data_IF_423247418994
#
_entry.id   IF_423247418994
#
_cell.length_a   1.000
_cell.length_b   1.000
_cell.length_c   1.000
_cell.angle_alpha   90.00
_cell.angle_beta   90.00
_cell.angle_gamma   90.00
#
_symmetry.space_group_name_H-M   'P 1'
#
loop_
_entity.id
_entity.type
_entity.pdbx_description
1 polymer ?
#
# COMPACT_ATOMS: atom_id res chain seq x y z
N UNK A 1 7.62 32.12 -19.07
CA UNK A 1 7.92 32.13 -17.37
C UNK A 1 6.27 32.18 -16.29
N UNK A 2 6.89 31.07 -15.81
CA UNK A 2 5.78 29.91 -15.38
C UNK A 2 5.48 31.06 -14.28
N UNK A 3 4.08 31.34 -13.51
CA UNK A 3 3.76 32.30 -12.58
C UNK A 3 3.87 31.54 -11.45
N UNK A 4 3.51 30.07 -11.03
CA UNK A 4 3.58 29.14 -10.36
C UNK A 4 4.92 27.68 -10.67
N UNK A 5 5.23 28.00 -9.57
CA UNK A 5 6.35 26.63 -9.38
C UNK A 5 6.20 25.91 -8.12
N UNK A 6 6.59 24.55 -8.43
CA UNK A 6 6.42 23.90 -7.34
C UNK A 6 8.10 24.44 -6.48
N UNK A 7 8.06 24.18 -5.18
CA UNK A 7 8.97 24.37 -4.61
C UNK A 7 9.43 22.47 -4.13
N UNK A 8 10.95 22.48 -4.46
CA UNK A 8 11.13 20.86 -4.13
C UNK A 8 11.90 21.17 -3.09
N UNK A 9 10.97 20.11 -1.63
CA UNK A 9 11.82 20.12 -0.59
C UNK A 9 12.69 18.76 -0.47
N UNK A 10 11.89 17.54 -1.32
CA UNK A 10 12.64 16.27 -1.03
C UNK A 10 12.24 15.90 -2.08
N UNK A 11 13.56 15.46 -2.57
CA UNK A 11 13.39 13.83 -4.05
C UNK A 11 13.62 13.08 -3.91
N UNK A 12 13.81 12.19 -4.45
CA UNK A 12 14.99 10.69 -4.77
C UNK A 12 14.47 10.07 -5.56
N UNK A 13 15.39 9.54 -6.46
CA UNK A 13 15.26 8.37 -7.95
C UNK A 13 15.15 7.14 -7.49
N UNK A 14 14.17 6.16 -7.54
CA UNK A 14 13.98 4.87 -6.95
C UNK A 14 14.26 3.94 -8.23
N UNK A 15 15.66 3.56 -7.93
CA UNK A 15 16.49 2.60 -8.50
C UNK A 15 16.65 2.61 -10.15
N UNK A 16 17.14 1.95 -10.85
CA UNK A 16 17.71 2.03 -12.40
C UNK A 16 16.21 1.62 -13.22
N UNK A 17 15.97 2.35 -14.10
CA UNK A 17 14.85 1.51 -15.32
C UNK A 17 13.52 1.01 -14.27
N UNK A 18 12.74 1.02 -13.47
CA UNK A 18 11.94 0.73 -12.52
C UNK A 18 10.46 1.51 -13.04
N UNK A 19 9.76 0.58 -12.77
CA UNK A 19 8.25 0.75 -13.45
C UNK A 19 7.29 0.61 -12.37
N UNK A 20 6.67 1.61 -12.48
CA UNK A 20 5.54 2.05 -11.30
C UNK A 20 4.20 2.55 -11.67
N UNK A 21 2.93 2.25 -11.38
CA UNK A 21 1.68 2.74 -11.66
C UNK A 21 1.36 3.56 -10.65
N UNK A 22 -0.14 4.10 -10.41
CA UNK A 22 -0.81 4.71 -9.58
C UNK A 22 -0.58 4.04 -8.40
N UNK A 23 -1.13 3.17 -8.21
CA UNK A 23 -1.38 2.18 -6.82
C UNK A 23 0.07 1.68 -6.27
N UNK A 24 1.41 2.03 -6.91
CA UNK A 24 2.74 1.64 -6.39
C UNK A 24 3.06 2.73 -5.28
N UNK A 25 2.36 3.54 -4.73
CA UNK A 25 2.91 4.72 -3.92
C UNK A 25 1.66 5.14 -2.93
N UNK A 26 2.14 5.05 -1.38
CA UNK A 26 0.82 5.11 -0.82
C UNK A 26 1.85 6.27 0.81
N UNK A 27 1.32 7.21 1.33
CA UNK A 27 1.58 7.48 2.48
C UNK A 27 0.47 7.32 3.75
N UNK A 28 1.43 7.26 4.65
CA UNK A 28 0.69 6.81 6.19
C UNK A 28 1.58 6.80 7.51
N UNK A 29 0.80 6.83 8.94
CA UNK A 29 1.70 6.83 9.71
C UNK A 29 1.74 5.19 9.78
N UNK A 30 2.98 4.32 9.87
CA UNK A 30 3.44 3.29 10.08
C UNK A 30 3.94 2.80 11.32
N UNK A 31 4.73 3.71 12.16
CA UNK A 31 4.46 3.33 13.72
C UNK A 31 3.96 4.11 14.70
N UNK A 32 2.85 4.75 14.10
CA UNK A 32 2.43 5.28 15.21
C UNK A 32 2.16 6.37 16.49
N UNK A 33 3.44 7.17 15.53
CA UNK A 33 4.80 8.17 16.37
C UNK A 33 3.79 9.59 15.69
N UNK A 34 3.40 9.28 14.33
CA UNK A 34 3.09 10.69 13.93
C UNK A 34 3.18 11.30 12.83
N UNK A 35 4.11 10.63 12.30
CA UNK A 35 5.31 10.78 11.38
C UNK A 35 4.87 9.92 10.03
N UNK A 36 4.33 10.53 8.89
CA UNK A 36 4.24 10.31 7.72
C UNK A 36 5.53 9.37 7.16
N UNK A 37 5.16 7.93 6.55
CA UNK A 37 5.92 7.50 5.85
C UNK A 37 5.69 7.02 4.33
N UNK A 38 6.99 7.56 3.72
CA UNK A 38 6.45 7.59 2.20
C UNK A 38 6.80 5.77 1.55
N UNK A 39 5.70 5.02 1.15
CA UNK A 39 5.73 3.38 0.54
C UNK A 39 5.86 3.32 -0.48
N UNK A 40 6.70 2.95 -1.01
CA UNK A 40 6.65 2.80 -2.71
C UNK A 40 6.99 0.99 -2.87
N UNK A 41 5.92 0.76 -3.92
CA UNK A 41 6.48 -0.86 -3.97
C UNK A 41 6.87 -0.73 -5.87
N UNK A 42 7.45 -1.10 -6.42
CA UNK A 42 7.72 -1.56 -7.32
C UNK A 42 7.40 -2.19 -8.62
N UNK A 43 7.17 -2.41 -9.55
CA UNK A 43 6.93 -3.67 -10.40
C UNK A 43 7.88 -4.76 -10.25
N UNK A 44 9.31 -4.05 -10.00
CA UNK A 44 10.44 -5.11 -10.50
C UNK A 44 10.44 -5.60 -8.78
N UNK A 45 9.07 -5.73 -8.09
CA UNK A 45 9.50 -6.30 -6.49
C UNK A 45 10.01 -5.77 -5.01
N UNK A 46 10.76 -4.11 -5.53
CA UNK A 46 11.35 -3.58 -4.41
C UNK A 46 10.07 -2.92 -3.83
N UNK A 47 10.15 -2.96 -2.41
CA UNK A 47 9.73 -2.27 -1.78
C UNK A 47 10.23 -1.23 -1.01
N UNK A 48 10.14 0.14 -0.74
CA UNK A 48 10.95 0.93 -0.12
C UNK A 48 10.06 1.75 0.90
N UNK A 49 10.72 2.25 1.98
CA UNK A 49 9.95 3.30 3.11
C UNK A 49 10.67 4.16 3.27
N UNK A 50 10.08 5.03 3.05
CA UNK A 50 10.90 6.24 3.42
C UNK A 50 10.49 7.07 4.27
N UNK A 51 10.91 7.95 4.82
CA UNK A 51 10.83 8.72 6.02
C UNK A 51 11.22 10.27 6.08
N UNK A 52 10.72 11.01 5.00
CA UNK A 52 11.71 12.11 4.66
C UNK A 52 11.80 13.10 6.53
N UNK A 53 13.18 13.00 6.81
CA UNK A 53 12.75 14.58 7.92
C UNK A 53 13.39 15.95 7.07
N UNK A 54 12.42 16.86 7.57
CA UNK A 54 12.31 17.96 7.50
C UNK A 54 13.39 18.85 8.63
N UNK A 55 14.80 18.56 8.47
CA UNK A 55 15.68 18.93 9.41
C UNK A 55 15.99 20.41 9.03
N UNK A 56 15.55 20.91 10.53
CA UNK A 56 14.90 23.01 10.56
C UNK A 56 16.39 23.46 10.35
N UNK A 57 17.63 22.95 10.80
CA UNK A 57 18.65 23.90 11.24
C UNK A 57 19.97 23.37 10.02
N UNK A 58 19.71 22.49 8.75
CA UNK A 58 20.45 22.20 8.01
C UNK A 58 19.88 22.76 6.48
N UNK A 59 20.79 23.59 6.09
CA UNK A 59 20.38 23.99 4.59
C UNK A 59 20.77 23.10 3.09
N UNK A 60 20.57 21.91 3.42
CA UNK A 60 20.61 21.15 2.97
C UNK A 60 19.18 20.08 1.91
N UNK A 61 18.52 21.43 1.27
CA UNK A 61 17.46 20.74 0.79
C UNK A 61 17.80 19.23 -0.15
N UNK A 62 17.33 18.15 0.10
CA UNK A 62 17.36 16.87 -0.65
C UNK A 62 17.18 15.41 0.34
N UNK A 63 17.45 14.56 -0.75
CA UNK A 63 17.42 12.68 0.00
C UNK A 63 18.38 12.68 0.91
N UNK A 64 18.48 12.01 1.99
CA UNK A 64 19.43 11.88 2.99
C UNK A 64 19.33 10.50 3.17
N UNK A 65 20.61 9.56 3.15
CA UNK A 65 20.33 8.10 2.99
C UNK A 65 19.84 7.34 4.16
N UNK A 66 19.59 8.60 5.59
CA UNK A 66 18.92 8.55 6.59
C UNK A 66 17.41 8.07 6.43
N UNK A 67 16.81 8.73 5.14
CA UNK A 67 15.42 9.03 4.81
C UNK A 67 14.83 7.55 4.64
N UNK A 68 15.90 6.69 4.25
CA UNK A 68 15.28 4.95 3.57
C UNK A 68 15.56 4.52 4.85
N UNK A 69 14.07 4.42 5.32
CA UNK A 69 13.76 3.32 6.32
C UNK A 69 14.37 1.91 6.46
N UNK A 70 13.86 1.14 4.86
CA UNK A 70 13.82 0.18 4.65
C UNK A 70 13.99 0.19 2.98
N UNK A 71 14.73 -0.77 2.77
CA UNK A 71 14.51 -1.72 1.16
C UNK A 71 14.56 -2.80 1.16
N UNK A 72 13.74 -3.46 0.48
CA UNK A 72 13.53 -5.14 0.30
C UNK A 72 12.73 -5.47 -0.74
N UNK A 73 13.55 -6.34 -1.09
CA UNK A 73 13.23 -6.99 -2.56
C UNK A 73 12.50 -8.48 -2.73
N UNK A 74 10.71 -8.38 -2.83
CA UNK A 74 10.04 -9.09 -2.99
C UNK A 74 10.50 -9.85 -3.55
N UNK A 75 10.19 -11.45 -3.50
CA UNK A 75 10.13 -12.50 -4.91
C UNK A 75 8.98 -12.04 -6.22
N UNK A 76 8.29 -11.57 -5.66
CA UNK A 76 6.98 -11.09 -7.01
C UNK A 76 7.10 -9.59 -7.11
N UNK A 77 6.79 -9.26 -8.70
CA UNK A 77 5.89 -8.12 -8.77
C UNK A 77 4.91 -6.83 -7.30
N UNK A 78 5.37 -5.43 -7.42
CA UNK A 78 4.11 -5.31 -6.56
C UNK A 78 3.25 -4.64 -7.62
N UNK A 79 1.65 -4.63 -7.26
CA UNK A 79 0.70 -3.93 -8.44
C UNK A 79 0.53 -2.49 -7.36
N UNK A 80 0.22 -3.04 -6.83
CA UNK A 80 -0.38 -1.75 -5.43
C UNK A 80 0.22 -1.99 -4.14
N UNK A 81 0.04 -1.11 -3.29
CA UNK A 81 0.25 -0.89 -1.79
C UNK A 81 -0.72 -0.64 -1.36
N UNK A 82 -1.54 -0.52 0.14
CA UNK A 82 -2.17 -0.23 0.45
C UNK A 82 -1.75 0.24 2.57
N UNK A 83 -2.41 1.11 2.94
CA UNK A 83 -2.20 0.72 4.39
C UNK A 83 -3.19 0.93 5.48
N UNK A 84 -3.81 -0.19 6.41
CA UNK A 84 -4.69 -0.21 7.24
C UNK A 84 -4.58 -1.26 8.70
N UNK A 85 -5.72 -1.53 9.08
CA UNK A 85 -5.96 -2.76 10.48
C UNK A 85 -5.99 -3.72 9.81
N UNK A 86 -4.94 -4.33 9.12
CA UNK A 86 -5.49 -5.68 8.29
C UNK A 86 -5.24 -6.81 9.51
N UNK A 87 -4.59 -7.17 10.37
CA UNK A 87 -4.32 -8.02 11.16
C UNK A 87 -5.55 -8.12 12.53
N UNK A 88 -6.03 -9.25 12.69
CA UNK A 88 -6.87 -9.76 13.80
C UNK A 88 -6.48 -9.44 15.23
N UNK A 89 -7.27 -8.19 15.84
CA UNK A 89 -6.93 -8.46 17.48
C UNK A 89 -5.73 -7.45 17.60
N UNK A 90 -5.21 -6.69 16.37
CA UNK A 90 -3.95 -5.74 16.41
C UNK A 90 -4.72 -4.07 16.06
N UNK A 91 -4.20 -3.26 16.86
CA UNK A 91 -4.68 -1.74 16.01
C UNK A 91 -3.75 -1.13 15.82
N UNK A 92 -2.23 -1.59 15.06
CA UNK A 92 -1.46 -0.92 14.73
C UNK A 92 -1.81 -1.29 12.70
N UNK A 93 -1.00 -0.29 12.31
CA UNK A 93 -1.19 -0.28 11.08
C UNK A 93 -0.20 -1.04 10.01
N UNK A 94 -0.52 -2.29 9.28
CA UNK A 94 -0.17 -3.18 8.43
C UNK A 94 0.07 -2.35 7.13
N UNK A 95 1.25 -2.78 6.40
CA UNK A 95 1.08 -2.59 4.53
C UNK A 95 0.66 -3.94 4.19
N UNK A 96 -0.56 -3.94 3.02
CA UNK A 96 -1.04 -4.70 2.02
C UNK A 96 0.09 -4.74 0.79
N UNK A 97 0.27 -5.28 -0.02
CA UNK A 97 1.01 -5.64 -1.14
C UNK A 97 0.51 -6.56 -1.90
N UNK A 98 0.33 -6.22 -3.38
CA UNK A 98 -1.21 -6.91 -4.10
C UNK A 98 0.15 -7.52 -5.29
N UNK A 99 -0.05 -8.68 -5.25
CA UNK A 99 1.21 -9.40 -6.27
C UNK A 99 0.20 -9.76 -7.47
N UNK A 100 0.60 -10.17 -8.30
CA UNK A 100 -0.41 -10.61 -9.30
C UNK A 100 -1.06 -11.99 -8.97
N UNK A 101 -0.69 -12.86 -8.24
CA UNK A 101 -1.34 -14.27 -7.73
C UNK A 101 -1.28 -13.99 -6.26
N UNK A 102 -0.58 -13.26 -5.22
CA UNK A 102 -1.02 -13.22 -4.27
C UNK A 102 -0.99 -12.00 -3.40
N UNK A 103 -1.36 -11.69 -2.04
CA UNK A 103 -1.85 -10.99 -1.12
C UNK A 103 -1.34 -10.87 0.11
N UNK A 104 -0.28 -9.75 0.18
CA UNK A 104 0.42 -10.19 1.16
C UNK A 104 0.56 -8.77 1.91
N UNK A 105 0.50 -9.16 3.86
CA UNK A 105 0.34 -8.41 4.63
C UNK A 105 1.48 -8.13 5.30
N UNK A 106 2.01 -7.29 5.31
CA UNK A 106 3.64 -7.31 6.23
C UNK A 106 3.14 -6.16 7.39
N UNK A 107 3.97 -6.31 8.27
CA UNK A 107 4.45 -5.44 9.76
C UNK A 107 5.71 -5.17 9.59
N UNK A 108 5.90 -3.51 10.14
CA UNK A 108 7.28 -2.60 9.72
C UNK A 108 7.53 -3.23 11.54
N UNK A 109 8.50 -3.62 12.13
CA UNK A 109 8.72 -3.84 13.11
C UNK A 109 10.01 -3.10 13.60
N UNK A 110 10.10 -1.91 14.34
CA UNK A 110 11.25 -1.19 15.08
C UNK A 110 12.26 -2.00 15.87
N UNK A 111 13.32 -2.36 15.58
CA UNK A 111 14.65 -2.81 16.83
C UNK A 111 15.07 -1.94 16.99
N UNK A 112 14.75 -1.14 17.96
CA UNK A 112 16.33 0.15 18.61
C UNK A 112 17.12 -0.50 19.08
N UNK A 113 18.30 -0.28 18.21
CA UNK A 113 19.35 -0.45 18.15
C UNK A 113 20.66 0.26 19.51
N UNK A 114 20.89 -0.81 20.19
CA UNK A 114 22.01 -0.59 21.00
C UNK A 114 23.24 0.98 20.59
N UNK A 115 23.22 2.09 20.47
CA UNK A 115 23.78 2.92 20.69
C UNK A 115 25.16 3.35 19.42
N UNK A 116 25.91 2.37 18.72
CA UNK A 116 26.59 2.46 17.89
C UNK A 116 26.04 1.40 16.08
N UNK A 117 24.99 1.01 16.00
CA UNK A 117 24.51 0.61 14.70
C UNK A 117 22.80 1.44 14.28
N UNK A 118 22.76 2.22 15.15
CA UNK A 118 21.00 3.04 14.70
C UNK A 118 19.82 2.35 14.92
N UNK A 119 18.85 3.13 14.53
CA UNK A 119 17.56 2.06 14.58
C UNK A 119 17.44 1.46 13.61
N UNK A 120 16.73 -0.02 13.79
CA UNK A 120 17.23 -1.16 12.36
C UNK A 120 15.95 -1.40 12.44
N UNK A 121 14.97 -1.41 10.89
CA UNK A 121 13.85 -1.77 10.71
C UNK A 121 13.68 -2.95 9.68
N UNK A 122 12.48 -3.78 10.18
CA UNK A 122 12.53 -4.99 9.62
C UNK A 122 11.29 -5.23 9.49
N UNK A 123 10.92 -5.20 7.62
CA UNK A 123 9.60 -6.43 7.40
C UNK A 123 9.41 -7.74 7.68
N UNK A 124 8.29 -7.52 8.56
CA UNK A 124 7.58 -9.14 8.51
C UNK A 124 6.03 -9.34 8.56
N UNK A 125 6.42 -10.57 7.76
CA UNK A 125 5.06 -11.00 6.69
C UNK A 125 3.90 -11.51 7.92
N UNK A 126 2.94 -11.07 7.58
CA UNK A 126 2.00 -11.87 9.21
C UNK A 126 1.18 -12.55 7.94
N UNK A 127 0.50 -12.37 7.29
CA UNK A 127 0.20 -13.73 6.60
C UNK A 127 0.23 -13.50 4.92
N UNK A 128 -0.28 -14.65 4.08
CA UNK A 128 -0.42 -14.55 2.82
C UNK A 128 -1.55 -14.61 2.31
N UNK A 129 -2.31 -14.21 1.13
CA UNK A 129 -3.14 -15.01 0.40
C UNK A 129 -3.18 -15.35 -0.83
N UNK A 130 -2.88 -16.74 -1.14
CA UNK A 130 -2.91 -17.02 -2.47
C UNK A 130 -4.36 -17.09 -3.39
N UNK A 131 -4.09 -16.54 -4.49
CA UNK A 131 -5.22 -16.01 -5.36
C UNK A 131 -5.22 -16.98 -6.50
N UNK A 132 -6.12 -17.76 -6.62
CA UNK A 132 -6.34 -18.31 -8.11
C UNK A 132 -7.15 -17.67 -9.06
N UNK A 133 -6.75 -16.54 -9.22
CA UNK A 133 -7.05 -15.21 -10.27
C UNK A 133 -5.67 -14.29 -10.41
N UNK A 134 -5.37 -13.78 -11.60
CA UNK A 134 -4.63 -12.63 -11.68
C UNK A 134 -5.47 -10.91 -11.40
N UNK A 135 -4.81 -10.31 -10.46
CA UNK A 135 -5.32 -9.77 -9.50
C UNK A 135 -4.69 -7.98 -10.67
N UNK A 136 -5.84 -7.41 -10.37
CA UNK A 136 -5.64 -5.50 -11.00
C UNK A 136 -5.83 -5.16 -9.95
N UNK A 137 -6.23 -4.71 -9.05
CA UNK A 137 -6.09 -3.42 -7.69
C UNK A 137 -7.16 -4.17 -6.66
N UNK A 138 -6.97 -3.70 -5.55
CA UNK A 138 -7.74 -3.66 -4.29
C UNK A 138 -8.19 -2.67 -3.51
N UNK A 139 -8.71 -2.55 -2.81
CA UNK A 139 -9.14 -1.40 -1.63
C UNK A 139 -9.33 -2.40 -0.19
N UNK A 140 -8.83 -1.81 1.06
CA UNK A 140 -8.76 -1.86 1.91
C UNK A 140 -9.84 -0.58 2.94
N UNK A 141 -10.48 -1.00 3.55
CA UNK A 141 -11.70 -0.45 4.74
C UNK A 141 -12.42 -0.88 5.25
N UNK A 142 -13.35 -0.49 5.90
CA UNK A 142 -14.13 -1.15 7.12
C UNK A 142 -15.34 -1.68 6.71
N UNK A 143 -15.34 -2.37 5.61
CA UNK A 143 -16.50 -2.80 5.18
C UNK A 143 -17.82 -3.40 5.98
N UNK A 144 -19.02 -3.16 5.68
CA UNK A 144 -19.91 -3.41 7.15
C UNK A 144 -19.87 -2.71 8.18
N UNK A 145 -19.25 -1.48 7.90
CA UNK A 145 -19.32 -0.68 9.14
C UNK A 145 -18.36 -1.25 10.66
N UNK A 146 -17.26 -1.85 9.94
CA UNK A 146 -16.29 -2.59 11.41
C UNK A 146 -15.45 -1.71 12.12
N UNK A 147 -15.26 -1.45 13.44
CA UNK A 147 -14.70 -0.94 14.04
C UNK A 147 -13.24 -1.03 14.56
N UNK A 148 -12.49 -0.42 14.13
CA UNK A 148 -10.83 -0.67 14.20
C UNK A 148 -10.24 -1.60 13.56
N UNK A 149 -10.70 -2.01 12.72
CA UNK A 149 -10.42 -3.51 11.80
C UNK A 149 -10.87 -2.96 10.12
N UNK A 150 -9.80 -3.21 9.08
CA UNK A 150 -9.91 -3.36 7.89
C UNK A 150 -10.22 -4.59 7.12
N UNK A 151 -10.91 -4.83 6.12
CA UNK A 151 -11.33 -5.84 4.83
C UNK A 151 -10.70 -5.23 4.16
N UNK A 152 -10.02 -6.59 3.14
CA UNK A 152 -9.57 -6.60 1.85
C UNK A 152 -10.66 -6.73 0.68
N UNK A 153 -10.52 -5.64 0.01
CA UNK A 153 -11.18 -6.35 -1.45
C UNK A 153 -10.19 -6.15 -2.79
N UNK A 154 -10.53 -7.24 -3.66
CA UNK A 154 -9.40 -7.34 -4.69
C UNK A 154 -10.31 -7.76 -5.77
N UNK A 155 -10.03 -6.86 -6.68
CA UNK A 155 -10.49 -7.02 -8.18
C UNK A 155 -9.66 -7.63 -8.69
N UNK A 156 -10.43 -9.13 -9.30
CA UNK A 156 -9.24 -9.19 -10.34
C UNK A 156 -9.31 -9.34 -11.58
N UNK A 157 -8.42 -9.13 -12.54
CA UNK A 157 -8.68 -8.85 -13.89
C UNK A 157 -9.93 -9.63 -15.19
N UNK A 158 -10.33 -10.41 -14.66
CA UNK A 158 -11.43 -10.65 -14.60
C UNK A 158 -13.04 -10.76 -14.38
N UNK A 159 -12.78 -9.56 -13.84
CA UNK A 159 -14.36 -8.30 -13.00
C UNK A 159 -14.51 -9.33 -11.52
N UNK A 160 -13.89 -10.46 -11.20
CA UNK A 160 -14.47 -10.94 -9.84
C UNK A 160 -14.00 -10.48 -8.56
N UNK A 161 -15.06 -9.78 -7.71
CA UNK A 161 -14.14 -9.25 -6.24
C UNK A 161 -13.77 -10.37 -5.97
N UNK A 162 -13.16 -10.24 -4.60
CA UNK A 162 -12.59 -11.36 -3.81
C UNK A 162 -12.47 -10.85 -2.65
N UNK A 163 -13.21 -10.96 -1.39
CA UNK A 163 -13.51 -10.14 -0.29
C UNK A 163 -12.97 -11.19 1.35
N UNK A 164 -11.98 -10.59 1.65
CA UNK A 164 -11.14 -10.76 2.84
C UNK A 164 -11.28 -9.91 4.34
N UNK A 165 -11.30 -10.84 5.34
CA UNK A 165 -11.92 -10.62 6.64
C UNK A 165 -10.73 -10.72 7.02
N UNK A 166 -9.60 -9.75 6.72
CA UNK A 166 -7.92 -10.19 8.22
C UNK A 166 -7.53 -11.21 6.74
N UNK A 167 -7.38 -12.00 7.89
CA UNK A 167 -6.29 -13.72 7.82
C UNK A 167 -7.48 -14.29 6.90
N UNK A 168 -8.70 -14.29 7.00
CA UNK A 168 -9.83 -15.58 6.15
C UNK A 168 -10.73 -14.71 4.85
N UNK A 169 -10.39 -15.51 4.18
CA UNK A 169 -11.18 -15.50 3.06
C UNK A 169 -12.69 -15.44 3.28
N UNK A 170 -13.41 -14.67 2.75
CA UNK A 170 -14.94 -14.53 3.18
C UNK A 170 -15.42 -14.71 1.57
N UNK A 171 -15.94 -14.41 0.57
CA UNK A 171 -16.84 -14.16 -0.45
C UNK A 171 -15.80 -13.80 -1.97
N UNK A 172 -16.39 -14.49 -3.39
CA UNK A 172 -16.27 -14.34 -4.06
C UNK A 172 -17.24 -13.19 -4.81
N UNK A 173 -17.27 -12.80 -5.44
CA UNK A 173 -18.89 -11.96 -6.55
C UNK A 173 -18.20 -11.39 -7.86
N UNK A 174 -18.53 -11.90 -8.72
CA UNK A 174 -17.97 -11.39 -10.24
C UNK A 174 -19.14 -9.99 -10.70
N UNK A 175 -18.87 -9.12 -11.25
CA UNK A 175 -19.05 -8.04 -11.82
C UNK A 175 -20.05 -8.26 -12.58
N UNK A 176 -21.42 -7.83 -13.19
CA UNK A 176 -21.90 -8.08 -14.45
C UNK A 176 -21.65 -7.39 -15.43
N UNK A 177 -21.69 -7.66 -15.92
CA UNK A 177 -21.78 -6.39 -17.68
C UNK A 177 -19.81 -6.18 -17.60
N UNK A 178 -18.89 -7.19 -17.02
CA UNK A 178 -17.45 -7.33 -17.45
C UNK A 178 -16.71 -7.11 -18.14
N UNK A 179 -15.79 -6.72 -18.91
CA UNK A 179 -15.04 -6.21 -20.15
C UNK A 179 -13.90 -5.83 -19.95
N UNK A 180 -13.28 -4.82 -19.10
CA UNK A 180 -12.17 -4.67 -18.71
C UNK A 180 -12.03 -4.03 -17.18
N UNK A 181 -11.49 -4.36 -16.19
CA UNK A 181 -11.00 -4.06 -15.05
C UNK A 181 -10.78 -2.34 -14.88
N UNK A 182 -11.37 -1.90 -14.23
CA UNK A 182 -11.70 -0.47 -13.83
C UNK A 182 -11.85 -0.21 -12.16
N UNK A 183 -11.36 0.79 -12.05
CA UNK A 183 -10.52 1.39 -11.16
C UNK A 183 -12.26 1.37 -9.89
N UNK A 184 -12.11 1.23 -8.60
CA UNK A 184 -13.57 0.91 -7.63
C UNK A 184 -12.84 1.32 -6.67
N UNK A 185 -14.27 2.01 -5.66
CA UNK A 185 -14.45 2.63 -4.66
C UNK A 185 -14.67 2.15 -4.22
N UNK A 186 -14.59 1.91 -2.44
CA UNK A 186 -15.29 1.80 -1.35
C UNK A 186 -15.83 3.60 -0.29
N UNK A 187 -17.39 3.47 -0.30
CA UNK A 187 -17.56 4.24 0.45
C UNK A 187 -18.82 4.63 1.59
N UNK A 188 -17.73 4.69 2.51
CA UNK A 188 -18.35 4.15 4.12
C UNK A 188 -19.55 4.52 4.38
N UNK A 189 -19.93 5.96 4.12
CA UNK A 189 -21.08 6.46 4.88
C UNK A 189 -22.18 5.73 4.07
N UNK A 190 -22.36 5.15 3.15
CA UNK A 190 -23.38 4.53 1.94
C UNK A 190 -23.16 2.93 2.52
N UNK A 191 -21.77 2.45 2.90
CA UNK A 191 -21.75 0.86 2.34
C UNK A 191 -21.71 0.34 1.57
N UNK A 192 -21.22 0.73 0.42
CA UNK A 192 -21.21 0.88 -0.84
C UNK A 192 -20.00 0.71 -1.79
N UNK A 193 -19.91 0.30 -2.65
CA UNK A 193 -18.82 -0.29 -3.36
C UNK A 193 -19.22 0.25 -5.26
N UNK A 194 -18.62 1.20 -5.36
CA UNK A 194 -18.54 1.99 -6.56
C UNK A 194 -17.63 1.91 -7.73
N UNK A 195 -18.35 0.87 -9.16
CA UNK A 195 -17.46 0.68 -10.03
C UNK A 195 -17.96 1.15 -11.37
N UNK A 196 -16.85 1.36 -11.90
CA UNK A 196 -17.43 1.81 -13.29
C UNK A 196 -17.33 0.64 -14.37
N UNK A 197 -18.39 0.49 -15.14
CA UNK A 197 -18.14 -0.27 -15.47
C UNK A 197 -17.99 -0.34 -16.87
N UNK A 198 -17.55 -1.42 -18.25
CA UNK A 198 -17.52 -0.87 -19.71
C UNK A 198 -18.87 0.08 -21.08
N UNK A 199 -20.09 0.04 -19.85
CA UNK A 199 -20.81 0.68 -20.80
C UNK A 199 -20.73 2.32 -19.90
N UNK A 200 -19.88 2.83 -19.31
CA UNK A 200 -19.60 3.98 -18.98
C UNK A 200 -20.80 4.42 -18.01
N UNK A 201 -21.24 3.72 -16.98
CA UNK A 201 -22.58 3.70 -15.97
C UNK A 201 -21.75 3.59 -14.92
N UNK A 202 -21.99 4.11 -13.78
CA UNK A 202 -21.64 4.17 -12.03
C UNK A 202 -22.62 4.00 -11.66
#
# INVERSE_FOLDING_TARGET
MSLFKSRELWSTFCGKEEQFDNGCMTVADLLGQGFQCIVVGSHSGFLRIFQPEADSECDTEGYRPTDLLIETQLPQPVIQVAIGKLVSGSQSTQIGVLHPHSMAVYSLVEISGSAQHGDQYHLVMAYEHQLSRSSYSFLVGPFGGAKGRDFICIQSLDGTLSFFEQETFAVNRSLPCFLLPSPFVYVPSADSFVVLNANWIL
#
